data_IF_623912294390
#
_entry.id   IF_623912294390
#
_cell.length_a   1.000
_cell.length_b   1.000
_cell.length_c   1.000
_cell.angle_alpha   90.00
_cell.angle_beta   90.00
_cell.angle_gamma   90.00
#
_symmetry.space_group_name_H-M   'P 1'
#
loop_
_entity.id
_entity.type
_entity.pdbx_description
1 polymer ?
#
# COMPACT_ATOMS: atom_id res chain seq x y z
N UNK A 1 -18.76 11.74 -3.67
CA UNK A 1 -18.49 11.42 -3.03
C UNK A 1 -17.12 12.22 -2.32
N UNK A 2 -17.60 12.44 -0.75
CA UNK A 2 -16.57 13.17 -0.31
C UNK A 2 -15.05 12.23 -0.25
N UNK A 3 -13.94 12.98 0.32
CA UNK A 3 -12.61 11.99 0.37
C UNK A 3 -12.85 11.09 1.63
N UNK A 4 -13.47 11.26 2.70
CA UNK A 4 -13.53 10.87 4.09
C UNK A 4 -14.38 9.74 3.56
N UNK A 5 -15.87 9.83 2.83
CA UNK A 5 -16.36 8.57 2.38
C UNK A 5 -15.16 7.73 1.43
N UNK A 6 -14.71 8.09 0.47
CA UNK A 6 -13.93 7.45 -0.17
C UNK A 6 -13.01 6.46 1.02
N UNK A 7 -12.23 6.81 2.13
CA UNK A 7 -11.33 6.45 2.41
C UNK A 7 -12.20 5.22 3.75
N UNK A 8 -13.36 5.48 3.83
CA UNK A 8 -14.58 4.60 4.51
C UNK A 8 -14.81 3.44 3.65
N UNK A 9 -15.06 3.67 1.92
CA UNK A 9 -15.24 2.83 1.35
C UNK A 9 -14.07 1.46 1.49
N UNK A 10 -12.78 2.29 0.92
CA UNK A 10 -11.92 1.56 1.11
C UNK A 10 -11.76 0.34 2.19
N UNK A 11 -11.62 1.30 3.69
CA UNK A 11 -11.53 0.11 4.73
C UNK A 11 -12.47 -0.30 4.97
N UNK A 12 -13.54 -0.68 4.35
CA UNK A 12 -14.67 -1.85 4.84
C UNK A 12 -13.87 -2.87 4.01
N UNK A 13 -13.45 -2.69 2.82
CA UNK A 13 -12.82 -3.93 2.04
C UNK A 13 -11.72 -3.90 2.88
N UNK A 14 -10.80 -3.98 3.03
CA UNK A 14 -9.97 -4.14 4.37
C UNK A 14 -10.18 -5.28 5.28
N UNK A 15 -11.67 -5.11 5.72
CA UNK A 15 -12.41 -6.03 6.97
C UNK A 15 -12.44 -7.25 5.88
N UNK A 16 -13.50 -6.73 5.04
CA UNK A 16 -14.23 -8.42 4.30
C UNK A 16 -13.16 -8.92 3.78
N UNK A 17 -12.03 -8.73 3.19
CA UNK A 17 -10.64 -9.40 2.73
C UNK A 17 -9.87 -10.11 3.54
N UNK A 18 -9.70 -9.84 4.92
CA UNK A 18 -8.74 -9.57 6.44
C UNK A 18 -9.83 -11.46 6.66
N UNK A 19 -10.61 -11.57 6.58
CA UNK A 19 -11.45 -12.41 7.56
C UNK A 19 -11.41 -13.63 6.23
N UNK A 20 -11.24 -13.53 4.79
CA UNK A 20 -11.07 -14.46 3.85
C UNK A 20 -9.99 -15.42 3.81
N UNK A 21 -8.81 -14.29 3.83
CA UNK A 21 -7.47 -14.59 3.65
C UNK A 21 -6.21 -14.99 4.61
N UNK A 22 -6.90 -14.86 5.80
CA UNK A 22 -6.62 -15.30 7.01
C UNK A 22 -5.33 -14.12 7.71
N UNK A 23 -5.74 -12.99 7.32
CA UNK A 23 -4.57 -11.82 7.63
C UNK A 23 -3.53 -11.05 6.26
N UNK A 24 -3.58 -9.92 6.76
CA UNK A 24 -3.03 -9.31 5.29
C UNK A 24 -1.31 -9.64 5.59
N UNK A 25 -0.98 -9.41 6.55
CA UNK A 25 0.36 -9.00 6.43
C UNK A 25 0.72 -10.63 6.47
N UNK A 26 0.22 -12.21 7.16
CA UNK A 26 0.61 -13.18 6.57
C UNK A 26 0.44 -13.51 4.87
N UNK A 27 -0.22 -13.14 4.72
CA UNK A 27 -0.79 -13.34 2.85
C UNK A 27 -0.07 -12.71 2.33
N UNK A 28 0.71 -11.79 2.67
CA UNK A 28 1.67 -10.92 1.81
C UNK A 28 3.38 -11.37 2.20
N UNK A 29 3.45 -12.17 3.34
CA UNK A 29 4.47 -12.34 3.69
C UNK A 29 4.95 -13.78 2.69
N UNK A 30 3.48 -14.37 2.55
CA UNK A 30 3.53 -15.84 1.87
C UNK A 30 3.57 -15.74 0.21
N UNK A 31 3.16 -14.53 -0.25
CA UNK A 31 3.36 -13.99 -1.51
C UNK A 31 4.67 -13.70 -2.02
N UNK A 32 5.32 -12.99 -0.98
CA UNK A 32 6.62 -12.93 -1.11
C UNK A 32 7.63 -13.91 -0.77
N UNK A 33 7.56 -14.73 -0.86
CA UNK A 33 8.18 -16.34 -0.09
C UNK A 33 7.82 -17.00 -1.76
N UNK A 34 7.04 -16.88 -2.23
CA UNK A 34 6.72 -17.55 -3.31
C UNK A 34 6.96 -16.53 -4.29
N UNK A 35 6.57 -15.22 -4.55
CA UNK A 35 7.63 -14.70 -5.72
C UNK A 35 9.15 -14.91 -5.30
N UNK A 36 9.89 -15.33 -4.54
CA UNK A 36 11.28 -15.36 -4.48
C UNK A 36 11.45 -16.36 -4.99
N UNK A 37 11.17 -17.51 -4.51
CA UNK A 37 11.50 -18.76 -5.40
C UNK A 37 10.97 -18.53 -6.73
N UNK A 38 9.95 -18.07 -7.59
CA UNK A 38 9.60 -18.23 -8.54
C UNK A 38 10.60 -17.03 -9.74
N UNK A 39 11.06 -16.23 -8.66
CA UNK A 39 11.65 -14.80 -9.40
C UNK A 39 13.18 -15.65 -9.23
N UNK A 40 13.49 -16.11 -8.56
CA UNK A 40 14.66 -16.37 -8.25
C UNK A 40 15.81 -14.88 -7.71
N UNK A 41 15.07 -14.13 -7.15
CA UNK A 41 15.41 -13.39 -6.52
C UNK A 41 14.77 -12.11 -5.16
N UNK A 42 15.63 -11.63 -4.08
CA UNK A 42 14.53 -11.67 -2.40
C UNK A 42 13.74 -11.03 -2.77
N UNK A 43 12.45 -10.88 -3.02
CA UNK A 43 11.52 -9.87 -2.45
C UNK A 43 10.49 -10.07 -0.88
N UNK A 44 10.70 -8.68 -0.74
CA UNK A 44 9.92 -8.79 0.75
C UNK A 44 8.11 -8.49 0.65
N UNK A 45 7.53 -8.72 1.47
CA UNK A 45 5.84 -8.70 1.48
C UNK A 45 5.78 -7.22 1.00
N UNK A 46 6.58 -5.93 1.55
CA UNK A 46 6.36 -4.88 0.95
C UNK A 46 6.15 -4.60 -0.30
N UNK A 47 7.30 -5.46 -1.07
CA UNK A 47 7.54 -4.65 -2.57
C UNK A 47 6.21 -5.89 -3.19
N UNK A 48 6.12 -7.06 -2.92
CA UNK A 48 4.65 -6.96 -3.17
C UNK A 48 3.44 -6.37 -3.03
N UNK A 49 3.49 -5.54 -1.80
CA UNK A 49 2.01 -4.57 -2.03
C UNK A 49 2.18 -3.43 -2.83
N UNK A 50 4.00 -2.95 -3.37
CA UNK A 50 4.57 -2.01 -4.33
C UNK A 50 3.91 -2.63 -6.03
N UNK A 51 4.39 -3.87 -6.32
CA UNK A 51 3.59 -4.27 -7.33
C UNK A 51 2.41 -4.04 -7.38
N UNK A 52 1.55 -4.41 -6.42
CA UNK A 52 0.29 -4.64 -6.28
C UNK A 52 -0.54 -3.43 -6.61
N UNK A 53 -0.02 -2.39 -5.62
CA UNK A 53 -0.55 -1.20 -6.21
C UNK A 53 -0.11 -0.41 -8.02
N UNK A 54 0.88 -0.32 -8.05
CA UNK A 54 1.64 -0.53 -9.31
C UNK A 54 0.35 -0.82 -10.53
N UNK A 55 -0.57 -2.01 -10.37
CA UNK A 55 -0.70 -2.80 -11.25
C UNK A 55 -2.34 -2.09 -10.99
N UNK A 56 -2.83 -1.39 -10.19
CA UNK A 56 -3.84 -0.57 -9.63
C UNK A 56 -3.82 0.94 -10.63
N UNK A 57 -2.72 1.23 -10.01
CA UNK A 57 -2.11 2.85 -10.97
C UNK A 57 -2.31 2.33 -12.36
N UNK A 58 -1.74 1.02 -12.83
CA UNK A 58 -1.70 1.12 -14.76
C UNK A 58 -2.81 0.82 -14.94
N UNK A 59 -3.72 0.40 -14.07
CA UNK A 59 -5.51 0.97 -14.48
C UNK A 59 -6.10 1.82 -14.44
N UNK A 60 -5.89 2.34 -13.69
CA UNK A 60 -6.39 3.73 -13.07
C UNK A 60 -5.77 4.88 -14.77
N UNK A 61 -4.26 4.65 -14.91
CA UNK A 61 -4.59 5.42 -16.46
C UNK A 61 -4.62 5.42 -17.48
N UNK A 62 -5.40 4.02 -17.57
CA UNK A 62 -6.55 3.90 -19.24
C UNK A 62 -7.59 4.01 -18.73
N UNK A 63 -8.56 3.83 -17.39
CA UNK A 63 -9.72 4.16 -17.12
C UNK A 63 -9.70 5.10 -15.85
N UNK A 64 -9.49 6.18 -15.76
CA UNK A 64 -9.73 6.85 -14.42
C UNK A 64 -10.24 6.73 -13.91
N UNK A 65 -11.88 6.55 -14.26
CA UNK A 65 -12.88 6.29 -13.13
C UNK A 65 -13.47 5.17 -12.98
N UNK A 66 -12.23 4.28 -12.81
CA UNK A 66 -12.76 2.94 -12.70
C UNK A 66 -12.65 2.62 -11.09
N UNK A 67 -13.45 2.69 -10.27
CA UNK A 67 -14.41 2.84 -9.10
C UNK A 67 -13.07 1.57 -8.23
N UNK A 68 -13.01 0.79 -8.45
CA UNK A 68 -12.52 -0.45 -7.46
C UNK A 68 -11.15 -0.33 -7.68
N UNK A 69 -10.70 0.44 -8.76
CA UNK A 69 -9.12 0.50 -8.95
C UNK A 69 -8.60 1.49 -7.72
N UNK A 70 -9.84 2.35 -7.51
CA UNK A 70 -8.85 3.45 -6.80
C UNK A 70 -9.60 3.17 -5.59
N UNK A 71 -10.38 2.66 -4.92
CA UNK A 71 -10.31 1.82 -3.54
C UNK A 71 -9.30 0.06 -3.31
N UNK A 72 -8.92 0.04 -4.24
CA UNK A 72 -7.59 -1.21 -4.03
C UNK A 72 -6.31 -0.52 -4.07
N UNK A 73 -6.14 0.37 -4.91
CA UNK A 73 -4.91 1.33 -4.83
C UNK A 73 -4.83 2.07 -3.41
N UNK A 74 -5.87 2.81 -2.94
CA UNK A 74 -5.52 3.40 -1.48
C UNK A 74 -5.47 1.84 -0.46
N UNK A 75 -5.60 1.06 -0.78
CA UNK A 75 -5.45 -0.39 0.32
C UNK A 75 -4.05 -0.71 0.13
N UNK A 76 -4.27 -0.62 -0.94
CA UNK A 76 -2.39 -1.53 -1.12
C UNK A 76 -1.80 -0.26 -0.76
N UNK A 77 -1.74 0.67 -0.72
CA UNK A 77 -0.64 1.70 0.10
C UNK A 77 -1.14 1.84 1.36
N UNK A 78 -1.82 1.66 1.96
CA UNK A 78 -2.15 1.51 3.10
C UNK A 78 -1.17 0.30 3.63
N UNK A 79 -1.19 -0.76 2.95
CA UNK A 79 -0.56 -2.16 3.50
C UNK A 79 0.96 -1.95 3.14
N UNK A 80 1.40 -1.09 1.91
CA UNK A 80 2.56 -0.68 1.92
C UNK A 80 3.12 0.23 3.15
N UNK A 81 2.55 0.74 4.03
CA UNK A 81 3.07 1.72 4.48
C UNK A 81 3.41 0.58 6.07
N UNK A 82 2.14 -0.32 6.26
CA UNK A 82 2.35 -1.25 7.35
C UNK A 82 3.25 -2.01 7.22
N UNK A 83 3.81 -2.43 5.99
CA UNK A 83 4.73 -3.48 6.02
C UNK A 83 6.39 -3.03 6.05
N UNK A 84 6.16 -1.21 5.72
CA UNK A 84 7.34 -1.11 5.23
C UNK A 84 8.40 -0.85 7.01
N UNK A 85 7.25 -0.78 8.23
CA UNK A 85 7.59 -0.52 9.34
C UNK A 85 7.65 0.81 9.54
N UNK A 86 7.49 1.71 9.04
CA UNK A 86 6.86 3.27 9.17
C UNK A 86 5.94 3.73 9.91
N UNK A 87 6.57 4.65 11.02
CA UNK A 87 5.55 5.01 11.99
C UNK A 87 5.96 6.46 12.26
N UNK A 88 4.42 6.76 13.18
CA UNK A 88 4.69 8.62 13.24
C UNK A 88 5.66 8.95 13.68
N UNK A 89 6.04 9.97 13.43
CA UNK A 89 7.50 10.64 13.81
C UNK A 89 8.69 10.10 13.44
N UNK A 90 8.47 8.90 12.75
CA UNK A 90 10.08 8.39 12.83
C UNK A 90 10.51 8.61 11.38
N UNK A 91 11.57 9.84 10.80
CA UNK A 91 12.30 9.89 9.67
C UNK A 91 12.84 8.48 8.52
N UNK A 92 12.92 7.99 8.06
CA UNK A 92 13.42 6.92 7.14
C UNK A 92 14.82 7.29 6.71
N UNK A 93 15.31 8.57 6.37
CA UNK A 93 16.36 9.04 5.75
C UNK A 93 16.53 10.31 6.08
N UNK A 94 18.17 10.84 6.29
CA UNK A 94 17.92 12.40 6.32
C UNK A 94 17.77 13.45 5.41
N UNK A 95 17.44 12.23 3.91
CA UNK A 95 16.93 13.76 2.69
C UNK A 95 15.61 13.28 2.90
N UNK A 96 14.74 12.66 3.40
CA UNK A 96 13.04 12.52 3.42
C UNK A 96 12.88 13.28 4.39
N UNK A 97 13.91 13.30 5.60
CA UNK A 97 13.26 14.13 6.93
C UNK A 97 13.41 15.77 6.50
N UNK A 98 14.31 16.04 5.25
CA UNK A 98 14.90 17.71 5.35
C UNK A 98 13.52 18.07 4.25
N UNK A 99 13.13 16.83 3.94
CA UNK A 99 11.78 17.63 2.38
C UNK A 99 10.86 17.80 3.23
N UNK A 100 10.60 16.49 4.28
CA UNK A 100 9.47 17.03 4.97
C UNK A 100 9.04 18.21 5.57
N UNK A 101 10.26 18.62 6.16
CA UNK A 101 10.02 19.85 6.84
C UNK A 101 9.90 20.95 5.89
N UNK A 102 10.49 20.69 4.80
CA UNK A 102 10.73 21.94 3.77
C UNK A 102 9.43 21.74 3.17
N UNK A 103 8.80 20.73 2.88
CA UNK A 103 7.43 20.42 2.41
C UNK A 103 6.27 20.82 3.32
N UNK A 104 6.70 20.22 4.57
CA UNK A 104 5.26 21.04 5.29
C UNK A 104 5.65 22.12 6.25
N UNK A 105 6.45 22.74 6.02
CA UNK A 105 6.68 23.97 6.45
C UNK A 105 7.22 24.08 8.09
N UNK A 106 6.93 24.76 8.69
CA UNK A 106 7.82 24.69 10.17
C UNK A 106 5.82 25.05 10.79
N UNK A 107 5.34 24.46 11.75
CA UNK A 107 4.19 23.80 12.17
C UNK A 107 4.52 24.39 13.70
#
# INVERSE_FOLDING_TARGET
MDPKAILTAAAALIDDRGVNYGGIEANFERAAALATLKLNRTLTAYDVAIVLESVKDARRAVSPEHYDSHLDGINYRAFAMLLSGAAPGVPTTPEMAAMLTKLGGEK
#
